data_IF_888395602114
#
_entry.id   IF_888395602114
#
_cell.length_a   1.000
_cell.length_b   1.000
_cell.length_c   1.000
_cell.angle_alpha   90.00
_cell.angle_beta   90.00
_cell.angle_gamma   90.00
#
_symmetry.space_group_name_H-M   'P 1'
#
loop_
_entity.id
_entity.type
_entity.pdbx_description
1 polymer ?
#
# COMPACT_ATOMS: atom_id res chain seq x y z
N UNK A 1 -11.41 -8.63 -19.62
CA UNK A 1 -10.63 -7.78 -19.74
C UNK A 1 -9.57 -7.61 -19.35
N UNK A 2 -8.62 -7.26 -18.97
CA UNK A 2 -7.45 -7.20 -18.60
C UNK A 2 -6.74 -5.79 -18.68
N UNK A 3 -6.92 -5.27 -17.66
CA UNK A 3 -6.65 -3.70 -17.60
C UNK A 3 -5.07 -3.58 -17.34
N UNK A 4 -4.34 -3.72 -18.35
CA UNK A 4 -3.16 -3.62 -18.00
C UNK A 4 -2.87 -2.01 -17.39
N UNK A 5 -2.49 -2.24 -16.17
CA UNK A 5 -1.86 -0.79 -15.71
C UNK A 5 -0.67 -0.54 -15.96
N UNK A 6 -0.18 0.15 -16.87
CA UNK A 6 0.92 0.64 -16.88
C UNK A 6 1.64 1.39 -16.29
N UNK A 7 2.88 0.54 -16.62
CA UNK A 7 4.00 1.08 -15.24
C UNK A 7 4.45 2.43 -15.32
N UNK A 8 3.98 3.19 -14.17
CA UNK A 8 3.69 4.80 -13.92
C UNK A 8 5.38 5.51 -14.12
N UNK A 9 4.99 5.95 -15.78
CA UNK A 9 6.29 6.37 -16.38
C UNK A 9 6.86 8.02 -15.72
N UNK A 10 7.03 8.23 -14.49
CA UNK A 10 6.80 9.45 -13.92
C UNK A 10 8.76 9.50 -13.64
N UNK A 11 8.85 10.45 -14.04
CA UNK A 11 10.96 10.65 -13.43
C UNK A 11 10.99 10.12 -11.48
N UNK A 12 12.10 9.81 -11.93
CA UNK A 12 12.29 8.92 -10.73
C UNK A 12 13.32 10.21 -9.53
N UNK A 13 13.90 11.01 -10.12
CA UNK A 13 14.43 12.31 -9.77
C UNK A 13 13.98 13.39 -9.60
N UNK A 14 14.25 14.29 -8.69
CA UNK A 14 13.86 15.61 -8.74
C UNK A 14 14.32 16.35 -9.62
N UNK A 15 15.24 16.20 -10.45
CA UNK A 15 16.04 16.98 -11.71
C UNK A 15 15.08 16.86 -12.42
N UNK A 16 14.69 15.43 -13.31
CA UNK A 16 13.89 14.99 -14.09
C UNK A 16 12.69 15.75 -13.88
N UNK A 17 12.10 15.50 -12.60
CA UNK A 17 10.57 16.01 -12.45
C UNK A 17 10.74 17.60 -12.65
N UNK A 18 11.77 18.73 -12.28
CA UNK A 18 11.83 19.82 -12.48
C UNK A 18 11.47 20.00 -13.54
N UNK A 19 12.27 19.54 -14.44
CA UNK A 19 12.93 19.62 -15.75
C UNK A 19 11.42 19.30 -16.56
N UNK A 20 10.12 18.23 -16.70
CA UNK A 20 9.16 18.11 -16.96
C UNK A 20 8.12 18.70 -16.55
N UNK A 21 8.39 19.49 -15.71
CA UNK A 21 7.36 20.85 -15.07
C UNK A 21 7.91 22.14 -15.97
N UNK A 22 9.20 22.26 -15.87
CA UNK A 22 9.44 23.72 -16.83
C UNK A 22 9.87 23.35 -18.12
N UNK A 23 9.85 22.61 -18.76
CA UNK A 23 9.81 22.12 -19.95
C UNK A 23 9.05 22.83 -21.14
N UNK A 24 7.81 22.33 -20.79
CA UNK A 24 6.23 23.51 -21.15
C UNK A 24 6.24 24.79 -21.09
N UNK A 25 6.73 25.28 -20.21
CA UNK A 25 6.62 26.63 -20.13
C UNK A 25 7.42 27.40 -20.96
N UNK A 26 6.37 28.52 -21.74
CA UNK A 26 7.39 29.35 -22.55
C UNK A 26 8.52 29.95 -21.97
N UNK A 27 9.32 30.60 -22.52
CA UNK A 27 10.69 31.54 -22.57
C UNK A 27 11.28 32.36 -21.23
N UNK A 28 9.89 33.01 -20.89
CA UNK A 28 9.98 33.67 -19.96
C UNK A 28 10.19 33.33 -18.72
N UNK A 29 9.30 31.97 -18.31
CA UNK A 29 9.15 31.79 -16.99
C UNK A 29 10.48 30.53 -17.00
N UNK A 30 11.36 30.29 -17.62
CA UNK A 30 12.52 29.76 -17.82
C UNK A 30 13.85 30.77 -16.81
N UNK A 31 13.54 32.25 -17.53
CA UNK A 31 14.52 32.60 -17.66
C UNK A 31 15.09 33.37 -15.67
N UNK A 32 13.72 33.37 -15.35
CA UNK A 32 13.99 33.98 -13.69
C UNK A 32 14.15 32.43 -12.71
N UNK A 33 14.38 31.61 -13.51
CA UNK A 33 14.94 29.99 -12.62
C UNK A 33 16.20 30.39 -12.65
N UNK A 34 17.04 31.09 -11.59
CA UNK A 34 18.22 31.16 -11.32
C UNK A 34 18.66 29.69 -10.82
N UNK A 35 19.98 28.60 -11.40
CA UNK A 35 19.73 27.64 -11.28
C UNK A 35 19.65 26.52 -9.69
N UNK A 36 20.16 27.41 -8.74
CA UNK A 36 19.85 26.47 -7.56
C UNK A 36 18.15 26.61 -6.36
N UNK A 37 17.29 27.60 -6.85
CA UNK A 37 16.32 27.75 -6.35
C UNK A 37 15.11 28.25 -6.90
N UNK A 38 14.12 26.86 -6.65
CA UNK A 38 12.52 26.76 -7.09
C UNK A 38 11.72 28.23 -6.73
N UNK A 39 10.77 28.63 -7.08
CA UNK A 39 9.37 28.97 -6.49
C UNK A 39 8.72 28.39 -5.22
N UNK A 40 8.89 28.88 -4.23
CA UNK A 40 8.43 27.41 -2.77
C UNK A 40 6.82 26.99 -3.25
N UNK A 41 6.42 27.59 -4.28
CA UNK A 41 5.24 27.13 -4.21
C UNK A 41 5.40 25.63 -5.31
N UNK A 42 6.21 26.37 -6.39
CA UNK A 42 7.08 24.77 -7.52
C UNK A 42 7.62 23.62 -6.32
N UNK A 43 8.76 24.42 -5.60
CA UNK A 43 8.94 23.50 -4.48
C UNK A 43 8.10 22.39 -3.72
N UNK A 44 7.05 23.03 -3.51
CA UNK A 44 6.06 22.08 -2.51
C UNK A 44 5.44 21.15 -3.57
N UNK A 45 5.48 21.86 -4.72
CA UNK A 45 4.53 20.33 -5.69
C UNK A 45 5.49 19.59 -6.15
N UNK A 46 6.53 20.00 -6.45
CA UNK A 46 7.78 19.07 -6.96
C UNK A 46 7.97 18.09 -5.31
N UNK A 47 7.94 18.61 -4.23
CA UNK A 47 8.31 17.82 -2.96
C UNK A 47 6.70 17.03 -2.52
N UNK A 48 5.81 17.13 -2.92
CA UNK A 48 4.74 16.76 -2.92
C UNK A 48 4.93 15.63 -3.81
N UNK A 49 5.09 15.67 -5.39
CA UNK A 49 4.93 14.77 -5.86
C UNK A 49 5.87 13.34 -5.94
N UNK A 50 7.19 13.95 -5.25
CA UNK A 50 7.75 13.13 -5.05
C UNK A 50 7.49 12.09 -4.12
N UNK A 51 7.18 11.91 -2.91
CA UNK A 51 6.42 11.77 -1.89
C UNK A 51 5.17 10.61 -2.62
N UNK A 52 4.40 11.47 -3.36
CA UNK A 52 3.28 10.44 -3.99
C UNK A 52 4.05 9.53 -4.80
N UNK A 53 5.36 9.39 -5.72
CA UNK A 53 5.58 8.88 -6.06
C UNK A 53 6.45 7.78 -5.68
N UNK A 54 7.49 8.00 -4.08
CA UNK A 54 7.71 6.75 -3.06
C UNK A 54 6.72 5.93 -2.90
N UNK A 55 5.40 6.70 -2.54
CA UNK A 55 4.23 5.89 -1.67
C UNK A 55 3.64 5.19 -2.86
N UNK A 56 3.60 5.55 -4.09
CA UNK A 56 2.61 4.62 -5.41
C UNK A 56 4.54 3.56 -5.62
N UNK A 57 5.48 3.35 -5.50
CA UNK A 57 6.36 2.61 -5.24
C UNK A 57 6.51 1.84 -4.33
N UNK A 58 5.94 1.76 -3.18
CA UNK A 58 6.16 1.28 -1.80
C UNK A 58 4.68 0.59 -2.11
N UNK A 59 3.42 1.07 -2.41
CA UNK A 59 2.42 0.39 -2.99
C UNK A 59 2.50 -1.01 -3.85
N UNK A 60 3.28 -0.88 -5.18
CA UNK A 60 3.61 -1.30 -6.17
C UNK A 60 4.75 -2.81 -5.75
N UNK A 61 5.41 -2.12 -4.63
CA UNK A 61 6.15 -3.53 -4.00
C UNK A 61 5.26 -4.20 -3.10
N UNK A 62 4.44 -4.33 -2.87
CA UNK A 62 3.34 -4.89 -2.37
C UNK A 62 2.55 -5.56 -3.46
N UNK A 63 1.91 -4.48 -4.16
CA UNK A 63 0.67 -5.66 -5.09
C UNK A 63 0.94 -5.87 -6.08
N UNK A 64 0.58 -6.81 -6.67
CA UNK A 64 1.00 -8.09 -7.66
C UNK A 64 0.63 -7.23 -9.16
N UNK A 65 1.22 -7.11 -9.83
CA UNK A 65 1.07 -6.58 -11.13
C UNK A 65 -0.41 -7.28 -11.46
N UNK A 66 -1.34 -6.75 -12.61
CA UNK A 66 -2.57 -7.40 -12.97
C UNK A 66 -3.11 -7.88 -11.90
N UNK A 67 -3.11 -7.91 -10.32
CA UNK A 67 -3.91 -8.70 -9.76
C UNK A 67 -5.17 -8.19 -9.85
N UNK A 68 -6.18 -9.25 -8.91
CA UNK A 68 -7.42 -8.89 -8.74
C UNK A 68 -7.39 -8.29 -7.51
N UNK A 69 -8.77 -6.88 -7.26
CA UNK A 69 -8.84 -6.48 -6.26
C UNK A 69 -8.49 -7.28 -4.68
N UNK A 70 -9.02 -9.03 -4.64
CA UNK A 70 -9.05 -9.72 -3.57
C UNK A 70 -7.49 -9.93 -3.38
N UNK A 71 -6.87 -10.25 -4.69
CA UNK A 71 -5.43 -10.81 -4.42
C UNK A 71 -4.74 -9.68 -3.53
N UNK A 72 -4.69 -8.32 -4.62
CA UNK A 72 -4.10 -6.97 -3.69
C UNK A 72 -4.28 -7.31 -1.76
N UNK A 73 -5.66 -7.13 -1.74
CA UNK A 73 -5.91 -7.20 -0.55
C UNK A 73 -5.16 -8.52 0.22
N UNK A 74 -5.17 -9.75 -0.18
CA UNK A 74 -4.52 -10.49 0.87
C UNK A 74 -3.01 -10.24 0.72
N UNK A 75 -2.25 -9.70 -0.72
CA UNK A 75 -0.79 -8.79 -0.59
C UNK A 75 -0.53 -8.48 0.28
N UNK A 76 -1.39 -7.50 0.75
CA UNK A 76 -1.54 -6.70 1.99
C UNK A 76 -1.92 -6.56 3.53
N UNK A 77 -2.63 -7.49 3.09
CA UNK A 77 -2.66 -8.26 4.80
C UNK A 77 -1.26 -9.07 5.06
N UNK A 78 -0.17 -9.98 3.80
CA UNK A 78 0.34 -10.57 4.22
C UNK A 78 1.90 -9.68 4.73
N UNK A 79 1.40 -8.60 4.26
CA UNK A 79 2.76 -7.46 4.48
C UNK A 79 2.85 -7.06 5.58
N UNK A 80 3.67 -7.07 6.62
CA UNK A 80 3.84 -6.17 7.96
C UNK A 80 3.70 -4.87 7.70
N UNK A 81 3.84 -3.79 6.63
CA UNK A 81 3.95 -2.51 6.76
C UNK A 81 2.62 -2.41 5.77
N UNK A 82 1.49 -3.16 5.50
CA UNK A 82 1.10 -3.11 4.36
C UNK A 82 -0.32 -2.22 4.66
N UNK A 83 -0.98 -2.04 5.72
CA UNK A 83 -1.60 -0.90 6.23
C UNK A 83 -1.07 0.48 6.59
N UNK A 84 0.64 0.55 6.76
CA UNK A 84 0.92 1.52 6.44
C UNK A 84 1.27 2.36 5.36
N UNK A 85 1.66 1.72 4.64
CA UNK A 85 1.35 2.11 2.72
C UNK A 85 0.21 2.76 2.55
N UNK A 86 -0.96 2.16 2.86
CA UNK A 86 -2.44 2.83 2.52
C UNK A 86 -2.94 3.73 3.35
N UNK A 87 -2.20 3.99 4.43
CA UNK A 87 -2.12 5.12 5.03
C UNK A 87 -1.56 6.24 4.55
N UNK A 88 0.03 5.99 4.20
CA UNK A 88 1.16 6.95 3.46
C UNK A 88 0.26 7.45 1.99
N UNK A 89 0.50 6.80 0.88
CA UNK A 89 -0.32 6.78 -0.10
C UNK A 89 -1.69 7.40 -0.29
N UNK A 90 -2.46 7.60 0.68
CA UNK A 90 -3.73 8.22 0.96
C UNK A 90 -3.40 9.59 1.38
N UNK A 91 -2.41 9.71 2.32
CA UNK A 91 -1.99 10.92 2.92
C UNK A 91 -1.32 11.66 1.74
N UNK A 92 -0.13 11.30 1.03
CA UNK A 92 0.72 12.24 0.07
C UNK A 92 0.03 12.45 -1.05
N UNK A 93 -1.20 11.72 -1.28
CA UNK A 93 -2.10 11.50 -2.25
C UNK A 93 -2.88 13.08 -2.30
N UNK A 94 -3.43 13.16 -1.03
CA UNK A 94 -4.11 14.77 -0.68
C UNK A 94 -3.05 15.67 -0.34
N UNK A 95 -2.16 15.87 0.06
CA UNK A 95 -1.48 16.65 0.26
C UNK A 95 -0.56 17.13 -1.19
N UNK A 96 -0.78 16.60 -2.11
CA UNK A 96 -0.25 16.48 -4.00
C UNK A 96 -1.52 17.33 -4.14
N UNK A 97 -2.41 16.42 -4.40
CA UNK A 97 -3.81 17.48 -4.61
C UNK A 97 -3.91 19.06 -4.31
N UNK A 98 -3.99 19.16 -2.67
CA UNK A 98 -3.72 20.55 -2.28
C UNK A 98 -3.04 21.36 -2.66
N UNK A 99 -1.65 20.82 -3.25
CA UNK A 99 0.03 21.65 -3.87
C UNK A 99 -0.92 22.14 -5.14
N UNK A 100 -1.07 21.14 -5.99
CA UNK A 100 -1.76 21.15 -7.23
C UNK A 100 -2.72 22.70 -7.19
N UNK A 101 -3.78 22.58 -6.69
CA UNK A 101 -4.78 23.40 -6.37
C UNK A 101 -4.52 24.77 -6.38
N UNK A 102 -3.72 24.58 -4.89
CA UNK A 102 -3.46 26.20 -4.78
C UNK A 102 -2.12 26.87 -5.39
N UNK A 103 -1.42 26.09 -5.95
CA UNK A 103 -0.56 26.75 -7.19
C UNK A 103 -1.05 27.29 -8.50
N UNK A 104 -2.47 26.39 -9.12
CA UNK A 104 -2.74 26.59 -10.01
C UNK A 104 -3.74 27.62 -9.70
N UNK A 105 -4.43 28.01 -8.59
CA UNK A 105 -4.95 29.47 -7.89
C UNK A 105 -4.01 30.64 -8.34
N UNK A 106 -2.98 30.57 -7.57
CA UNK A 106 -1.70 31.24 -7.51
C UNK A 106 -1.22 31.88 -9.24
N UNK A 107 -1.34 31.08 -9.56
CA UNK A 107 -0.82 31.26 -11.63
C UNK A 107 -1.88 32.32 -11.94
N UNK A 108 -3.22 31.92 -11.75
CA UNK A 108 -4.42 32.59 -12.23
C UNK A 108 -4.32 33.98 -11.41
N UNK A 109 -3.76 34.55 -10.65
CA UNK A 109 -2.80 35.60 -10.26
C UNK A 109 -4.28 36.63 -9.65
N UNK A 110 -5.81 36.26 -9.74
CA UNK A 110 -6.71 37.27 -9.67
C UNK A 110 -7.22 38.31 -10.57
N UNK A 111 -7.14 37.70 -11.51
CA UNK A 111 -6.77 38.58 -12.56
C UNK A 111 -8.79 38.91 -12.53
N UNK A 112 -8.90 40.76 -13.05
CA UNK A 112 -9.87 41.10 -13.46
C UNK A 112 -10.54 41.02 -14.92
N UNK A 113 -11.05 39.50 -15.61
CA UNK A 113 -11.20 39.27 -16.46
C UNK A 113 -12.98 39.00 -16.72
N UNK A 114 -14.04 39.92 -15.85
CA UNK A 114 -15.15 39.45 -15.87
C UNK A 114 -15.88 39.09 -16.83
N UNK A 115 -16.00 39.43 -18.35
CA UNK A 115 -16.06 38.46 -19.53
C UNK A 115 -15.40 37.02 -19.64
N UNK A 116 -14.29 36.75 -19.53
CA UNK A 116 -13.87 35.48 -18.86
C UNK A 116 -14.32 34.82 -17.77
N UNK A 117 -14.73 35.49 -17.25
CA UNK A 117 -15.12 34.92 -15.71
C UNK A 117 -16.64 34.15 -16.25
N UNK A 118 -17.65 34.73 -16.85
CA UNK A 118 -18.89 34.67 -17.16
C UNK A 118 -18.82 33.05 -18.79
N UNK A 119 -17.87 33.74 -19.56
CA UNK A 119 -17.46 32.99 -20.31
C UNK A 119 -17.31 30.82 -19.51
N UNK A 120 -16.39 31.14 -18.14
CA UNK A 120 -15.92 30.08 -17.22
C UNK A 120 -17.19 29.52 -16.78
N UNK A 121 -18.10 30.29 -16.26
CA UNK A 121 -19.66 30.01 -15.76
C UNK A 121 -20.36 28.85 -16.24
N UNK A 122 -20.74 29.27 -17.98
CA UNK A 122 -21.31 29.19 -18.93
C UNK A 122 -20.81 27.69 -19.75
N UNK A 123 -19.33 27.76 -19.12
CA UNK A 123 -19.13 26.46 -19.78
C UNK A 123 -19.43 25.03 -19.02
N UNK A 124 -19.79 23.85 -20.28
CA UNK A 124 -20.42 22.83 -19.78
C UNK A 124 -19.22 21.27 -19.40
N UNK A 125 -18.31 22.21 -20.34
CA UNK A 125 -17.42 20.73 -19.70
C UNK A 125 -15.81 21.14 -19.73
N UNK A 126 -14.86 20.78 -19.45
CA UNK A 126 -12.95 20.79 -19.29
C UNK A 126 -12.82 21.64 -20.17
N UNK A 127 -13.16 20.50 -21.59
CA UNK A 127 -12.84 21.36 -22.75
C UNK A 127 -13.03 22.96 -23.32
N UNK A 128 -14.45 22.99 -22.68
CA UNK A 128 -14.85 24.54 -23.24
C UNK A 128 -13.78 25.43 -22.31
N UNK A 129 -13.73 25.07 -21.10
CA UNK A 129 -13.10 26.24 -20.32
C UNK A 129 -11.43 26.28 -20.92
N UNK A 130 -10.54 25.02 -20.62
CA UNK A 130 -9.63 25.26 -21.74
C UNK A 130 -9.24 25.95 -22.83
N UNK A 131 -10.36 26.07 -23.54
CA UNK A 131 -10.32 26.67 -24.99
C UNK A 131 -10.33 28.43 -24.90
N UNK A 132 -10.70 28.50 -23.29
CA UNK A 132 -10.98 30.38 -22.92
C UNK A 132 -9.60 30.80 -22.84
N UNK A 133 -8.81 29.64 -22.02
CA UNK A 133 -7.47 30.37 -21.83
C UNK A 133 -6.54 30.24 -22.86
N UNK A 134 -6.33 28.82 -23.44
CA UNK A 134 -5.57 28.39 -24.32
C UNK A 134 -6.13 28.20 -26.06
N UNK A 135 -6.26 29.39 -26.44
CA UNK A 135 -6.90 28.47 -28.35
C UNK A 135 -6.06 27.46 -28.49
N UNK A 136 -7.07 26.41 -29.10
CA UNK A 136 -6.42 24.98 -29.68
C UNK A 136 -5.95 24.11 -28.64
N UNK A 137 -5.98 24.36 -27.17
CA UNK A 137 -5.75 23.93 -25.76
C UNK A 137 -6.10 22.42 -26.09
N UNK A 138 -6.53 21.70 -26.73
CA UNK A 138 -7.24 19.58 -27.37
C UNK A 138 -5.54 19.41 -27.84
N UNK A 139 -4.46 19.85 -28.44
CA UNK A 139 -3.32 19.99 -29.01
C UNK A 139 -2.24 19.40 -28.09
N UNK A 140 -2.96 20.50 -26.83
CA UNK A 140 -1.87 20.43 -25.26
C UNK A 140 -1.78 19.18 -24.73
N UNK A 141 -3.00 18.32 -24.84
CA UNK A 141 -3.40 17.10 -24.02
C UNK A 141 -2.06 16.01 -24.27
N UNK A 142 -1.20 16.27 -23.70
CA UNK A 142 -0.18 15.02 -23.67
C UNK A 142 -0.54 13.49 -23.24
N UNK A 143 0.03 12.57 -23.60
CA UNK A 143 -0.29 11.14 -23.57
C UNK A 143 -0.07 10.96 -22.11
N UNK A 144 1.07 11.70 -21.41
CA UNK A 144 1.64 11.79 -20.07
C UNK A 144 0.45 12.27 -18.85
N UNK A 145 -0.21 13.46 -19.61
CA UNK A 145 -1.32 14.25 -18.67
C UNK A 145 -2.67 13.28 -18.61
N UNK A 146 -2.67 12.48 -19.61
CA UNK A 146 -4.26 11.71 -20.02
C UNK A 146 -3.26 10.50 -18.64
N UNK A 147 -2.93 9.94 -18.22
CA UNK A 147 -2.31 8.82 -18.05
C UNK A 147 -2.06 9.38 -16.10
N UNK A 148 -1.66 10.55 -16.05
CA UNK A 148 -1.61 11.34 -14.45
C UNK A 148 -3.13 11.59 -14.26
N UNK A 149 -3.66 11.95 -15.26
CA UNK A 149 -5.24 12.09 -14.82
C UNK A 149 -5.98 10.79 -14.70
N UNK A 150 -5.57 9.70 -15.36
CA UNK A 150 -6.46 8.22 -15.23
C UNK A 150 -5.75 8.00 -13.80
N UNK A 151 -5.01 7.64 -13.31
CA UNK A 151 -4.37 7.70 -11.95
C UNK A 151 -4.53 8.47 -10.88
N UNK A 152 -4.69 9.48 -10.91
CA UNK A 152 -5.25 10.69 -9.75
C UNK A 152 -6.44 10.57 -9.91
N UNK A 153 -7.14 10.89 -10.73
CA UNK A 153 -8.77 10.90 -10.61
C UNK A 153 -9.50 9.95 -11.33
N UNK A 154 -8.66 8.65 -10.99
CA UNK A 154 -9.52 7.27 -11.09
C UNK A 154 -10.96 7.51 -11.14
N UNK A 155 -12.10 6.96 -11.70
CA UNK A 155 -13.15 6.14 -11.89
C UNK A 155 -13.87 7.17 -10.80
N UNK A 156 -14.01 8.15 -10.97
CA UNK A 156 -14.76 9.04 -9.60
C UNK A 156 -16.21 9.02 -9.92
N UNK A 157 -16.91 8.82 -9.48
CA UNK A 157 -18.34 8.35 -10.13
C UNK A 157 -18.67 9.93 -10.87
N UNK A 158 -20.14 9.32 -11.79
CA UNK A 158 -20.07 10.86 -12.63
C UNK A 158 -20.91 11.83 -11.71
N UNK A 159 -21.57 11.76 -10.91
CA UNK A 159 -22.18 12.81 -9.53
C UNK A 159 -21.25 13.54 -9.46
N UNK A 160 -19.96 12.81 -8.46
CA UNK A 160 -18.74 13.60 -7.91
C UNK A 160 -18.54 14.30 -9.01
N UNK A 161 -17.87 13.91 -10.13
CA UNK A 161 -17.34 14.52 -11.61
C UNK A 161 -18.04 15.55 -11.61
N UNK A 162 -19.09 15.65 -11.43
CA UNK A 162 -20.20 16.84 -11.95
C UNK A 162 -20.23 18.08 -10.51
N UNK A 163 -20.04 17.50 -9.69
CA UNK A 163 -20.38 18.59 -8.54
C UNK A 163 -18.36 19.07 -8.25
N UNK A 164 -17.59 18.16 -8.26
CA UNK A 164 -16.16 18.70 -8.61
C UNK A 164 -16.03 19.53 -9.76
N UNK A 165 -16.47 19.47 -10.88
CA UNK A 165 -16.43 20.17 -11.94
C UNK A 165 -17.23 21.41 -11.90
N UNK A 166 -18.44 21.48 -10.80
CA UNK A 166 -19.11 22.53 -10.94
C UNK A 166 -18.50 23.28 -9.26
N UNK A 167 -17.48 23.43 -8.82
CA UNK A 167 -16.91 23.62 -7.89
C UNK A 167 -15.53 24.09 -8.72
N UNK A 168 -15.04 23.78 -9.43
CA UNK A 168 -13.67 24.03 -10.14
C UNK A 168 -14.29 25.48 -11.71
N UNK A 169 -15.20 25.27 -11.74
CA UNK A 169 -15.65 26.33 -12.57
C UNK A 169 -16.04 27.63 -11.47
N UNK A 170 -16.71 27.31 -10.50
CA UNK A 170 -16.79 28.74 -9.09
C UNK A 170 -15.52 29.51 -8.76
N UNK A 171 -14.31 27.94 -8.48
CA UNK A 171 -12.87 28.62 -8.41
C UNK A 171 -12.58 29.54 -9.66
N UNK A 172 -12.77 28.92 -10.96
CA UNK A 172 -11.78 29.63 -12.10
C UNK A 172 -12.65 31.10 -12.18
N UNK A 173 -13.73 30.71 -12.24
CA UNK A 173 -15.15 32.08 -12.22
C UNK A 173 -14.38 33.44 -11.37
N UNK A 174 -14.67 33.05 -9.95
CA UNK A 174 -14.60 33.75 -8.96
C UNK A 174 -12.57 34.53 -9.11
N UNK A 175 -11.92 33.50 -9.27
CA UNK A 175 -10.23 34.27 -9.97
C UNK A 175 -10.32 35.20 -10.81
N UNK A 176 -10.83 34.72 -11.91
CA UNK A 176 -11.08 35.86 -13.27
C UNK A 176 -12.02 36.81 -12.70
N UNK A 177 -12.88 37.01 -11.77
CA UNK A 177 -13.58 38.15 -11.26
C UNK A 177 -12.96 38.98 -10.59
N UNK A 178 -11.34 38.58 -10.36
CA UNK A 178 -10.69 39.66 -9.05
C UNK A 178 -11.47 39.31 -7.67
N UNK A 179 -11.70 38.24 -7.58
CA UNK A 179 -12.59 37.38 -6.34
C UNK A 179 -11.89 36.50 -5.83
N UNK A 180 -10.49 36.71 -5.10
CA UNK A 180 -8.99 35.87 -4.94
C UNK A 180 -10.18 35.04 -3.39
N UNK A 181 -10.40 35.56 -2.71
CA UNK A 181 -10.94 35.04 -1.13
C UNK A 181 -11.55 33.92 -1.55
N UNK A 182 -13.08 34.31 -2.37
CA UNK A 182 -14.25 33.46 -2.55
C UNK A 182 -13.68 32.33 -3.53
N UNK A 183 -12.53 32.23 -4.51
CA UNK A 183 -12.18 31.28 -5.03
C UNK A 183 -10.99 30.46 -4.18
N UNK A 184 -10.40 30.90 -3.19
CA UNK A 184 -9.66 30.11 -1.82
C UNK A 184 -10.55 29.42 -0.96
N UNK A 185 -11.84 29.85 -1.09
CA UNK A 185 -13.12 29.01 0.06
C UNK A 185 -13.71 27.87 -1.13
N UNK A 186 -14.07 28.16 -2.56
CA UNK A 186 -14.05 27.43 -3.36
C UNK A 186 -13.15 26.05 -3.37
N UNK A 187 -11.84 26.63 -3.07
CA UNK A 187 -11.00 25.13 -3.59
C UNK A 187 -10.77 24.61 -2.21
N UNK A 188 -10.98 24.93 -1.13
CA UNK A 188 -11.00 24.44 -0.06
C UNK A 188 -12.25 23.44 0.29
N UNK A 189 -13.03 23.78 -0.36
CA UNK A 189 -14.74 22.76 -0.69
C UNK A 189 -14.17 21.68 -1.69
N UNK A 190 -13.13 21.59 -2.76
CA UNK A 190 -12.30 20.65 -3.97
C UNK A 190 -12.05 20.10 -3.37
N UNK A 191 -10.85 20.66 -2.34
CA UNK A 191 -10.04 19.75 -1.77
C UNK A 191 -10.22 18.91 -0.68
N UNK A 192 -11.78 19.41 0.12
CA UNK A 192 -11.96 18.64 1.03
C UNK A 192 -12.74 17.29 0.16
N UNK A 193 -13.79 17.97 -0.31
CA UNK A 193 -14.44 16.66 -1.27
C UNK A 193 -13.62 15.68 -1.94
N UNK A 194 -12.50 15.88 -2.73
CA UNK A 194 -11.15 14.99 -3.56
C UNK A 194 -11.18 13.96 -2.25
N UNK A 195 -10.36 15.10 -0.37
CA UNK A 195 -10.17 14.14 0.61
C UNK A 195 -10.82 12.94 0.92
N UNK A 196 -12.26 13.71 1.15
CA UNK A 196 -13.49 12.55 1.26
C UNK A 196 -13.40 11.60 0.56
N UNK A 197 -13.51 11.73 -0.36
CA UNK A 197 -13.56 10.48 -1.44
C UNK A 197 -13.07 9.78 -1.47
N UNK A 198 -11.72 10.14 -1.38
CA UNK A 198 -10.09 9.28 -1.56
C UNK A 198 -10.50 8.82 -0.35
N UNK A 199 -10.65 9.50 1.07
CA UNK A 199 -10.83 8.51 2.01
C UNK A 199 -11.78 7.89 2.06
N UNK A 200 -12.89 7.76 1.26
CA UNK A 200 -14.07 6.47 1.44
C UNK A 200 -13.28 5.11 0.86
N UNK A 201 -12.87 5.23 -0.14
CA UNK A 201 -12.68 4.08 -0.83
C UNK A 201 -10.86 3.67 -0.26
N UNK A 202 -10.35 4.54 0.32
CA UNK A 202 -8.79 3.82 1.08
C UNK A 202 -9.44 3.55 2.51
N UNK A 203 -10.75 3.91 2.91
CA UNK A 203 -11.04 3.49 4.46
C UNK A 203 -11.46 2.26 3.92
N UNK A 204 -12.27 1.63 3.19
CA UNK A 204 -12.93 0.50 2.56
C UNK A 204 -11.73 -0.23 2.37
N UNK A 205 -10.84 -0.22 1.36
CA UNK A 205 -9.68 -1.10 1.51
C UNK A 205 -8.78 -1.46 2.57
N UNK A 206 -8.91 -0.67 3.39
CA UNK A 206 -8.47 -0.81 5.04
C UNK A 206 -8.77 -1.81 5.40
N UNK A 207 -10.05 -1.92 5.77
CA UNK A 207 -11.25 -2.46 6.09
C UNK A 207 -10.98 -4.08 5.69
N UNK A 208 -11.04 -3.86 4.91
CA UNK A 208 -11.08 -5.29 3.90
C UNK A 208 -9.62 -5.74 4.10
N UNK A 209 -8.65 -5.19 3.81
CA UNK A 209 -7.11 -5.73 4.50
C UNK A 209 -7.12 -5.84 6.19
N UNK A 210 -7.99 -5.21 7.10
CA UNK A 210 -8.06 -5.56 8.58
C UNK A 210 -8.56 -7.09 8.58
N UNK A 211 -9.70 -7.07 7.87
CA UNK A 211 -10.36 -8.67 8.23
C UNK A 211 -9.60 -9.63 7.68
N UNK A 212 -8.84 -9.50 5.74
CA UNK A 212 -8.23 -10.41 5.55
C UNK A 212 -6.66 -10.85 6.91
N UNK A 213 -6.51 -10.13 7.71
CA UNK A 213 -5.42 -9.87 8.40
C UNK A 213 -6.10 -10.89 9.79
N UNK A 214 -7.05 -10.44 10.07
CA UNK A 214 -7.74 -11.74 11.18
C UNK A 214 -8.28 -12.52 10.61
N UNK A 215 -8.66 -13.11 9.53
CA UNK A 215 -9.01 -14.13 8.82
C UNK A 215 -7.73 -14.61 8.71
N UNK A 216 -6.02 -14.67 8.69
CA UNK A 216 -5.13 -14.79 8.37
C UNK A 216 -5.04 -15.31 9.84
N UNK A 217 -4.58 -14.38 10.91
CA UNK A 217 -4.74 -14.92 12.07
C UNK A 217 -5.40 -16.23 12.85
N UNK A 218 -7.14 -15.98 12.65
CA UNK A 218 -7.15 -16.84 13.06
C UNK A 218 -7.08 -18.08 12.47
N UNK A 219 -7.09 -18.64 11.46
CA UNK A 219 -6.57 -19.70 10.56
C UNK A 219 -5.23 -20.15 10.96
N UNK A 220 -4.09 -19.29 11.37
CA UNK A 220 -3.08 -19.40 12.27
C UNK A 220 -3.16 -20.28 13.74
N UNK A 221 -3.80 -19.43 14.10
CA UNK A 221 -4.47 -20.10 15.43
C UNK A 221 -4.76 -21.51 15.71
N UNK A 222 -5.90 -21.38 14.58
CA UNK A 222 -6.70 -22.58 14.45
C UNK A 222 -5.84 -23.82 14.22
N UNK A 223 -4.93 -23.93 12.82
CA UNK A 223 -4.24 -24.48 12.73
C UNK A 223 -2.88 -25.16 13.84
N UNK A 224 -2.44 -23.98 14.51
CA UNK A 224 -1.69 -24.23 15.89
C UNK A 224 -2.52 -25.31 16.66
N UNK A 225 -3.80 -24.69 17.43
CA UNK A 225 -4.29 -25.58 18.04
C UNK A 225 -5.10 -27.19 17.76
N UNK A 226 -4.99 -26.85 16.46
CA UNK A 226 -5.66 -28.08 15.65
C UNK A 226 -4.19 -29.53 15.69
N UNK A 227 -3.06 -28.62 15.53
CA UNK A 227 -1.67 -29.40 15.76
C UNK A 227 -1.28 -30.02 17.07
N UNK A 228 -1.60 -28.83 17.80
CA UNK A 228 -1.56 -29.06 19.16
C UNK A 228 -2.48 -29.95 19.55
N UNK A 229 -3.40 -29.91 19.21
CA UNK A 229 -4.72 -31.18 19.76
C UNK A 229 -4.05 -33.00 19.14
N UNK A 230 -3.77 -32.83 17.84
CA UNK A 230 -3.25 -33.94 17.10
C UNK A 230 -2.29 -34.56 17.60
N UNK A 231 -1.52 -33.95 17.84
CA UNK A 231 0.54 -34.03 18.21
C UNK A 231 0.79 -34.14 19.88
N UNK A 232 -0.69 -33.92 20.55
CA UNK A 232 -0.34 -33.26 21.99
C UNK A 232 0.48 -34.71 22.66
N UNK A 233 -0.35 -35.46 22.70
CA UNK A 233 -0.20 -36.78 23.33
C UNK A 233 1.25 -37.17 22.62
N UNK A 234 1.31 -37.47 21.75
CA UNK A 234 2.70 -37.67 20.94
C UNK A 234 3.84 -37.08 21.45
N UNK A 235 4.03 -35.64 21.65
CA UNK A 235 4.59 -34.29 21.94
C UNK A 235 5.02 -34.88 23.53
N UNK A 236 3.72 -35.02 24.33
CA UNK A 236 4.48 -35.68 25.80
C UNK A 236 4.70 -37.06 26.04
N UNK A 237 4.87 -37.88 25.02
CA UNK A 237 5.24 -39.50 24.56
C UNK A 237 7.19 -38.69 24.88
N UNK A 238 7.21 -37.92 23.42
CA UNK A 238 8.43 -37.64 23.04
C UNK A 238 9.60 -36.66 24.02
N UNK A 239 8.56 -35.96 24.99
CA UNK A 239 9.37 -35.70 26.29
C UNK A 239 9.74 -36.48 27.08
N UNK A 240 8.74 -37.37 26.98
CA UNK A 240 9.06 -38.29 28.53
C UNK A 240 10.36 -39.55 27.85
N UNK A 241 10.74 -40.04 26.38
CA UNK A 241 11.38 -40.29 25.64
C UNK A 241 12.98 -39.49 26.05
N UNK A 242 13.28 -38.16 25.85
CA UNK A 242 14.02 -37.74 26.21
C UNK A 242 14.00 -37.52 27.32
N UNK A 243 13.48 -36.81 28.40
CA UNK A 243 13.66 -37.08 29.41
C UNK A 243 14.49 -38.11 30.40
N UNK A 244 14.16 -39.19 29.82
CA UNK A 244 14.60 -40.89 30.25
C UNK A 244 15.83 -40.77 29.28
N UNK A 245 15.77 -40.47 28.30
CA UNK A 245 17.66 -40.57 27.89
C UNK A 245 18.66 -39.79 28.54
N UNK A 246 18.35 -38.67 28.90
CA UNK A 246 19.26 -37.42 29.59
C UNK A 246 19.28 -37.87 31.38
N UNK A 247 18.31 -38.37 31.72
CA UNK A 247 18.61 -39.55 32.82
C UNK A 247 19.54 -40.45 33.16
N UNK A 248 19.33 -41.42 31.80
CA UNK A 248 20.41 -42.31 31.81
C UNK A 248 21.30 -42.21 31.09
N UNK A 249 22.78 -43.48 31.37
CA UNK A 249 23.92 -43.83 31.11
C UNK A 249 23.41 -44.56 29.53
N UNK A 250 23.63 -44.09 28.67
CA UNK A 250 23.63 -44.32 27.49
C UNK A 250 24.48 -44.24 25.89
N UNK A 251 25.27 -45.20 25.84
CA UNK A 251 26.28 -45.11 24.74
C UNK A 251 25.85 -44.42 23.55
N UNK A 252 24.43 -44.19 23.00
CA UNK A 252 24.27 -43.57 21.96
C UNK A 252 22.61 -43.88 21.80
N UNK A 253 22.15 -43.32 20.76
CA UNK A 253 20.05 -42.74 20.58
C UNK A 253 19.53 -44.48 20.35
N UNK A 254 20.25 -45.05 19.95
CA UNK A 254 19.98 -46.32 19.27
C UNK A 254 19.77 -47.30 21.08
N UNK A 255 20.93 -47.41 21.39
CA UNK A 255 21.11 -48.18 22.71
C UNK A 255 19.94 -47.96 23.58
N UNK A 256 19.34 -46.63 23.45
CA UNK A 256 18.39 -46.03 24.72
C UNK A 256 17.16 -46.39 24.27
N UNK A 257 16.91 -45.72 22.40
CA UNK A 257 15.53 -46.29 22.69
C UNK A 257 15.25 -47.75 22.43
N UNK A 258 16.08 -49.10 22.54
CA UNK A 258 16.10 -49.88 23.00
C UNK A 258 15.77 -50.56 24.43
N UNK A 259 16.34 -49.91 25.02
CA UNK A 259 16.35 -50.19 26.67
C UNK A 259 14.99 -49.81 26.98
N UNK A 260 14.92 -48.21 26.75
CA UNK A 260 13.92 -47.59 27.17
C UNK A 260 12.58 -47.71 26.49
N UNK A 261 12.38 -48.40 25.40
CA UNK A 261 10.86 -48.27 25.08
C UNK A 261 9.48 -48.80 25.78
N UNK A 262 10.15 -50.03 26.38
CA UNK A 262 8.67 -50.60 27.01
C UNK A 262 8.23 -49.24 28.00
N UNK A 263 9.12 -48.65 28.70
CA UNK A 263 8.70 -47.69 29.73
C UNK A 263 8.34 -46.84 29.01
N UNK A 264 8.52 -46.42 27.81
CA UNK A 264 7.79 -45.11 27.28
C UNK A 264 6.54 -45.63 26.99
N UNK A 265 6.97 -46.78 25.92
CA UNK A 265 5.46 -47.20 25.44
C UNK A 265 4.03 -47.42 26.60
N UNK A 266 4.93 -47.99 28.10
CA UNK A 266 3.46 -47.92 28.95
C UNK A 266 3.19 -46.41 29.98
N UNK A 267 4.15 -45.41 29.52
CA UNK A 267 3.81 -43.93 30.14
C UNK A 267 2.47 -43.20 28.32
N UNK A 268 3.05 -43.86 27.14
CA UNK A 268 2.19 -43.37 26.43
C UNK A 268 0.45 -44.55 26.80
N UNK A 269 0.53 -45.38 26.62
CA UNK A 269 -0.80 -45.67 27.17
C UNK A 269 -1.33 -45.44 28.26
N UNK A 270 -0.61 -44.85 29.10
CA UNK A 270 -1.38 -44.41 30.68
C UNK A 270 -1.98 -43.05 29.88
N UNK A 271 -1.53 -42.00 28.89
CA UNK A 271 -1.81 -40.98 28.00
C UNK A 271 -2.56 -41.10 26.58
N UNK A 272 -3.06 -42.83 26.75
CA UNK A 272 -3.92 -42.56 25.15
C UNK A 272 -3.29 -42.23 23.92
N UNK A 273 -1.89 -42.68 24.28
CA UNK A 273 -0.78 -42.94 22.77
C UNK A 273 -0.45 -44.07 22.81
N UNK A 274 -0.76 -44.64 21.62
CA UNK A 274 0.13 -46.30 21.46
C UNK A 274 0.62 -45.80 20.05
N UNK A 275 2.45 -46.27 19.80
CA UNK A 275 2.48 -46.72 19.05
C UNK A 275 2.27 -47.94 17.73
N UNK A 276 2.25 -47.36 16.60
CA UNK A 276 1.22 -48.04 15.34
C UNK A 276 2.40 -49.50 15.62
N UNK A 277 3.23 -49.72 16.26
CA UNK A 277 3.77 -51.63 16.71
C UNK A 277 4.61 -51.29 17.42
N UNK A 278 4.86 -52.37 18.68
CA UNK A 278 6.21 -52.55 19.02
C UNK A 278 7.94 -53.03 18.60
N UNK A 279 7.47 -53.10 17.30
CA UNK A 279 8.67 -53.30 15.60
C UNK A 279 8.86 -52.02 16.01
N UNK A 280 8.02 -50.69 15.70
CA UNK A 280 8.28 -49.53 15.27
C UNK A 280 8.33 -48.47 16.28
N UNK A 281 8.04 -48.92 17.37
CA UNK A 281 8.23 -47.66 18.22
C UNK A 281 9.82 -47.49 18.81
N UNK A 282 10.71 -48.39 18.99
CA UNK A 282 12.19 -47.97 19.10
C UNK A 282 12.81 -47.44 18.54
N UNK A 283 12.78 -47.78 16.91
CA UNK A 283 12.95 -46.58 15.92
C UNK A 283 12.43 -45.11 15.50
N UNK A 284 10.95 -44.80 15.92
CA UNK A 284 10.57 -43.72 16.02
C UNK A 284 11.39 -42.88 17.61
N UNK A 285 11.78 -44.08 18.95
CA UNK A 285 12.31 -43.21 20.03
C UNK A 285 13.59 -42.86 19.01
N UNK A 286 14.02 -43.54 18.56
CA UNK A 286 15.32 -42.78 18.19
C UNK A 286 15.75 -42.10 17.72
N UNK A 287 14.97 -41.81 16.70
CA UNK A 287 14.55 -40.55 15.39
C UNK A 287 14.60 -39.30 16.62
N UNK A 288 13.36 -39.43 17.28
CA UNK A 288 13.26 -38.50 18.27
C UNK A 288 14.46 -37.88 19.10
N UNK A 289 15.42 -38.75 19.84
CA UNK A 289 16.37 -38.86 20.35
C UNK A 289 17.55 -37.83 19.54
N UNK A 290 17.67 -38.52 18.21
CA UNK A 290 18.77 -37.98 17.67
C UNK A 290 18.44 -36.44 17.05
N UNK A 291 17.12 -36.30 16.92
CA UNK A 291 16.95 -34.85 16.44
C UNK A 291 17.05 -33.98 17.34
N UNK A 292 16.86 -34.46 18.71
CA UNK A 292 16.93 -33.40 19.96
C UNK A 292 18.34 -33.45 20.40
N UNK A 293 19.44 -34.33 19.57
CA UNK A 293 21.09 -34.17 19.88
C UNK A 293 21.42 -33.28 19.14
N UNK A 294 20.85 -33.82 17.73
CA UNK A 294 21.35 -32.20 16.64
C UNK A 294 21.06 -30.87 16.87
N UNK A 295 19.17 -30.84 17.76
CA UNK A 295 18.83 -29.48 17.81
C UNK A 295 19.85 -28.67 19.42
N UNK A 296 20.29 -29.35 20.07
CA UNK A 296 20.96 -29.29 21.55
C UNK A 296 22.57 -29.01 21.01
N UNK A 297 23.09 -29.85 19.72
CA UNK A 297 24.70 -29.36 19.54
C UNK A 297 24.66 -28.33 19.00
N UNK A 298 23.53 -27.67 17.91
CA UNK A 298 23.39 -26.22 17.36
C UNK A 298 23.46 -24.95 18.17
N UNK A 299 22.64 -25.65 19.09
CA UNK A 299 22.22 -23.97 20.15
C UNK A 299 23.65 -23.86 21.53
N UNK A 300 24.42 -25.18 21.45
CA UNK A 300 25.97 -24.33 21.88
C UNK A 300 27.36 -23.84 21.19
N UNK A 301 26.47 -24.37 20.00
CA UNK A 301 27.69 -23.86 18.92
C UNK A 301 27.16 -22.65 18.13
N UNK A 302 26.54 -21.93 19.03
CA UNK A 302 26.11 -20.36 18.34
C UNK A 302 25.92 -19.28 19.93
#
# INVERSE_FOLDING_TARGET
MSQENPSFPLPIDRHSLVEMLTSSSSNDFAADLEQDSLPIELETIVTSLMDFINAVKAYDSIAPKNATEDEIIKAFAKDPNGLTVLDVIQKVGCNLWSSLIKFFLNLLGGVNQPEKAKMVTNANSLKEIANIFIPNANELITPNFIAIKSKLLGKLPTELTENLFGIFKSILACQLAGLPDQANIFADNLIKELITHQESEMVSMREKVLKAIGHIEASSTAGKSGRNKRFEKSDKVKAFAIKLYLEGDFKNPHQASQITVSRIAEYGESIGYRFTSDYQAPRTIETWIRKYEKTARLAVSN
#
